data_IF_096302555286
#
_entry.id   IF_096302555286
#
_cell.length_a   1.000
_cell.length_b   1.000
_cell.length_c   1.000
_cell.angle_alpha   90.00
_cell.angle_beta   90.00
_cell.angle_gamma   90.00
#
_symmetry.space_group_name_H-M   'P 1'
#
loop_
_entity.id
_entity.type
_entity.pdbx_description
1 polymer ?
#
# COMPACT_ATOMS: atom_id res chain seq x y z
N UNK A 1 -9.88 -22.07 12.30
CA UNK A 1 -11.27 -21.07 12.08
C UNK A 1 -10.89 -20.77 10.28
N UNK A 2 -11.54 -21.24 9.65
CA UNK A 2 -11.71 -20.82 8.18
C UNK A 2 -11.43 -19.43 7.84
N UNK A 3 -10.57 -18.86 6.82
CA UNK A 3 -10.68 -17.54 6.66
C UNK A 3 -12.15 -16.93 6.29
N UNK A 4 -12.55 -15.90 6.00
CA UNK A 4 -14.05 -15.20 5.55
C UNK A 4 -13.46 -14.73 4.54
N UNK A 5 -12.23 -14.62 3.93
CA UNK A 5 -11.82 -14.08 2.47
C UNK A 5 -10.02 -14.50 2.23
N UNK A 6 -9.45 -13.48 1.47
CA UNK A 6 -7.82 -13.78 1.01
C UNK A 6 -7.81 -13.03 2.25
N UNK A 7 -6.54 -13.69 3.07
CA UNK A 7 -5.98 -12.88 4.01
C UNK A 7 -4.77 -12.36 3.50
N UNK A 8 -4.69 -11.10 3.81
CA UNK A 8 -3.49 -9.97 3.90
C UNK A 8 -3.25 -9.36 5.19
N UNK A 9 -1.54 -8.82 4.76
CA UNK A 9 -1.25 -8.44 6.16
C UNK A 9 -1.36 -6.84 5.88
N UNK A 10 -1.65 -6.06 6.41
CA UNK A 10 -2.07 -4.67 6.36
C UNK A 10 -0.99 -4.04 7.72
N UNK A 11 -0.27 -3.32 7.47
CA UNK A 11 0.54 -1.94 8.59
C UNK A 11 0.26 -0.92 8.25
N UNK A 12 0.23 -0.13 9.43
CA UNK A 12 -0.04 1.48 9.40
C UNK A 12 1.37 1.72 9.45
N UNK A 13 2.23 2.87 9.20
CA UNK A 13 3.50 2.93 9.47
C UNK A 13 3.52 4.39 9.82
N UNK A 14 3.94 5.07 10.35
CA UNK A 14 4.47 6.62 10.64
C UNK A 14 5.85 6.58 10.22
N UNK A 15 6.36 7.68 9.76
CA UNK A 15 7.45 7.79 9.78
C UNK A 15 7.83 9.36 9.98
N UNK A 16 8.97 9.77 10.78
CA UNK A 16 9.26 10.78 10.74
C UNK A 16 9.42 11.62 9.17
N UNK A 17 9.99 10.84 8.57
CA UNK A 17 10.10 11.40 6.90
C UNK A 17 8.92 11.52 5.78
N UNK A 18 8.00 10.98 6.24
CA UNK A 18 6.50 11.44 5.59
C UNK A 18 5.83 12.14 6.58
N UNK A 19 5.11 12.56 5.90
CA UNK A 19 4.11 13.51 6.44
C UNK A 19 2.74 13.38 7.22
N UNK A 20 2.59 11.97 6.76
CA UNK A 20 1.10 11.53 7.25
C UNK A 20 1.07 10.04 7.75
N UNK A 21 0.25 9.34 7.96
CA UNK A 21 0.32 7.84 8.30
C UNK A 21 0.47 7.06 6.70
N UNK A 22 0.95 6.23 6.81
CA UNK A 22 0.84 5.51 5.11
C UNK A 22 -0.15 3.77 5.59
N UNK A 23 -1.03 3.30 4.96
CA UNK A 23 -1.22 2.15 5.15
C UNK A 23 -0.64 1.39 3.79
N UNK A 24 -0.10 0.15 4.69
CA UNK A 24 0.69 -0.30 2.93
C UNK A 24 0.50 -2.25 3.41
N UNK A 25 0.55 -2.64 2.18
CA UNK A 25 -0.25 -4.17 2.14
C UNK A 25 0.52 -4.90 0.71
N UNK A 26 0.88 -6.10 0.91
CA UNK A 26 0.76 -7.29 1.68
C UNK A 26 2.57 -7.39 2.49
N UNK A 27 2.62 -6.96 3.52
CA UNK A 27 4.17 -7.42 4.28
C UNK A 27 4.25 -8.71 4.31
N UNK A 28 3.54 -9.89 4.62
CA UNK A 28 4.00 -11.09 5.53
C UNK A 28 2.88 -12.14 5.09
N UNK A 29 2.11 -12.23 4.18
CA UNK A 29 1.02 -13.15 3.85
C UNK A 29 0.84 -13.73 2.75
N UNK A 30 1.07 -12.61 1.64
CA UNK A 30 0.68 -13.52 0.17
C UNK A 30 2.17 -12.72 -0.84
N UNK A 31 2.65 -14.27 -0.64
CA UNK A 31 4.07 -13.73 -1.46
C UNK A 31 3.99 -13.21 -2.70
N UNK A 32 3.03 -13.47 -3.52
CA UNK A 32 2.66 -12.62 -4.83
C UNK A 32 1.32 -12.75 -5.15
N UNK A 33 0.63 -11.49 -4.78
CA UNK A 33 -1.02 -11.58 -5.21
C UNK A 33 -1.24 -11.49 -6.57
N UNK A 34 -1.82 -12.51 -7.06
CA UNK A 34 -2.74 -12.06 -8.11
C UNK A 34 -3.46 -11.13 -8.08
N UNK A 35 -4.08 -10.73 -9.46
CA UNK A 35 -4.89 -9.26 -9.87
C UNK A 35 -6.18 -9.35 -8.89
N UNK A 36 -6.71 -10.31 -8.27
CA UNK A 36 -8.14 -10.29 -7.72
C UNK A 36 -7.46 -10.50 -6.23
N UNK A 37 -6.19 -10.44 -5.82
CA UNK A 37 -5.81 -10.48 -4.55
C UNK A 37 -5.48 -9.07 -4.54
N UNK A 38 -4.57 -8.52 -5.06
CA UNK A 38 -4.56 -7.30 -5.19
C UNK A 38 -5.81 -5.79 -5.06
N UNK A 39 -7.11 -6.31 -5.93
CA UNK A 39 -8.55 -5.22 -5.99
C UNK A 39 -8.83 -6.11 -4.71
N UNK A 40 -8.82 -6.92 -3.60
CA UNK A 40 -9.25 -7.26 -2.16
C UNK A 40 -7.96 -6.70 -1.47
N UNK A 41 -6.90 -6.73 -1.37
CA UNK A 41 -5.74 -6.08 -0.62
C UNK A 41 -6.28 -4.29 -0.68
N UNK A 42 -6.48 -3.71 -1.90
CA UNK A 42 -7.03 -2.16 -2.04
C UNK A 42 -8.33 -1.68 -1.12
N UNK A 43 -8.96 -2.93 -1.36
CA UNK A 43 -10.15 -2.76 -0.10
C UNK A 43 -9.78 -3.03 1.51
N UNK A 44 -8.78 -3.58 1.46
CA UNK A 44 -8.48 -3.66 2.77
C UNK A 44 -7.23 -2.20 3.53
N UNK A 45 -6.75 -2.06 2.54
CA UNK A 45 -6.35 -0.90 2.46
C UNK A 45 -7.12 0.48 2.86
N UNK A 46 -8.14 0.64 1.80
CA UNK A 46 -8.95 1.69 1.88
C UNK A 46 -9.47 1.90 3.23
N UNK A 47 -10.21 0.83 3.43
CA UNK A 47 -10.94 0.31 4.96
C UNK A 47 -9.72 0.93 6.02
N UNK A 48 -8.66 0.49 6.02
CA UNK A 48 -8.14 0.39 7.12
C UNK A 48 -7.93 2.03 6.51
N UNK A 49 -7.73 2.84 5.87
CA UNK A 49 -7.73 4.12 6.12
C UNK A 49 -8.65 4.94 6.23
N UNK A 50 -10.05 4.45 5.90
CA UNK A 50 -10.68 5.25 6.58
C UNK A 50 -11.30 5.02 8.36
N UNK A 51 -10.70 4.04 8.68
CA UNK A 51 -10.64 4.13 10.26
C UNK A 51 -9.82 5.10 10.98
N UNK A 52 -8.83 5.34 10.14
CA UNK A 52 -7.58 6.49 10.45
C UNK A 52 -8.45 7.73 10.09
N UNK A 53 -9.73 7.77 9.72
CA UNK A 53 -10.14 8.88 9.64
C UNK A 53 -9.94 9.79 8.05
N UNK A 54 -10.24 9.06 7.01
CA UNK A 54 -9.54 9.14 5.67
C UNK A 54 -10.95 9.17 4.88
N UNK A 55 -11.62 9.92 4.56
CA UNK A 55 -12.64 9.65 3.92
C UNK A 55 -12.68 8.88 2.34
N UNK A 56 -12.00 9.45 1.79
CA UNK A 56 -11.77 8.82 0.08
C UNK A 56 -9.95 8.93 -0.18
N UNK A 57 -9.89 7.43 0.59
CA UNK A 57 -7.92 7.23 0.82
C UNK A 57 -7.65 7.24 -0.87
N UNK A 58 -6.02 7.39 -0.97
CA UNK A 58 -5.43 7.48 -2.21
C UNK A 58 -4.37 6.38 -2.34
N UNK A 59 -4.36 5.84 -3.08
CA UNK A 59 -3.58 4.65 -3.12
C UNK A 59 -2.68 4.83 -4.43
N UNK A 60 -1.49 4.32 -4.05
CA UNK A 60 -0.23 4.11 -5.03
C UNK A 60 -0.25 2.70 -5.31
N UNK A 61 -0.04 2.27 -6.47
CA UNK A 61 0.50 1.22 -7.14
C UNK A 61 1.86 0.91 -7.12
N UNK A 62 2.51 0.61 -6.10
CA UNK A 62 3.84 1.15 -6.73
C UNK A 62 4.41 -0.61 -7.74
N UNK A 63 5.38 0.45 -8.65
CA UNK A 63 6.36 -0.92 -9.49
C UNK A 63 7.60 0.11 -9.64
N UNK A 64 8.39 -0.49 -10.53
CA UNK A 64 9.66 -0.10 -10.63
C UNK A 64 9.95 1.61 -11.29
N UNK A 65 8.78 1.79 -11.88
CA UNK A 65 8.81 3.15 -12.94
C UNK A 65 7.59 3.64 -13.11
N UNK A 66 6.95 4.96 -12.82
CA UNK A 66 5.90 5.87 -13.13
C UNK A 66 5.04 5.20 -14.47
N UNK A 67 6.49 5.01 -15.44
CA UNK A 67 5.78 4.68 -17.11
C UNK A 67 5.47 3.29 -17.12
N UNK A 68 4.15 3.22 -17.95
CA UNK A 68 3.33 1.59 -18.00
C UNK A 68 4.76 1.01 -19.23
N UNK A 69 4.98 -0.20 -18.69
CA UNK A 69 5.91 -0.61 -19.28
C UNK A 69 4.82 -2.07 -19.23
N UNK A 70 4.87 -2.55 -20.91
CA UNK A 70 4.05 -3.68 -20.81
C UNK A 70 4.65 -5.21 -20.67
N UNK A 71 6.09 -5.04 -20.50
CA UNK A 71 6.33 -6.11 -20.13
C UNK A 71 6.83 -6.51 -18.33
N UNK A 72 6.70 -5.69 -17.78
CA UNK A 72 6.30 -5.85 -16.36
C UNK A 72 4.73 -5.62 -15.65
N UNK A 73 4.85 -6.58 -15.47
CA UNK A 73 3.53 -7.31 -14.52
C UNK A 73 2.88 -6.14 -13.40
N UNK A 74 3.62 -5.81 -12.74
CA UNK A 74 3.62 -4.87 -11.51
C UNK A 74 3.04 -2.99 -12.48
N UNK A 75 3.47 -2.56 -13.47
CA UNK A 75 3.40 -1.80 -13.91
C UNK A 75 1.84 -2.08 -15.01
N UNK A 76 1.98 -3.01 -15.72
CA UNK A 76 0.36 -3.30 -16.29
C UNK A 76 -0.94 -3.39 -15.57
N UNK A 77 -0.48 -4.09 -14.12
CA UNK A 77 -1.56 -4.45 -13.23
C UNK A 77 -1.89 -2.79 -12.62
N UNK A 78 -0.70 -2.32 -12.34
CA UNK A 78 -1.04 -0.84 -11.72
C UNK A 78 -1.97 -0.19 -12.36
N UNK A 79 -1.49 -0.33 -14.06
CA UNK A 79 -2.06 1.21 -14.69
C UNK A 79 -3.84 0.70 -14.91
N UNK A 80 -3.76 -0.78 -14.81
CA UNK A 80 -5.61 -0.90 -14.95
C UNK A 80 -6.33 -1.01 -13.80
N UNK A 81 -5.78 -1.62 -12.52
CA UNK A 81 -6.21 -1.06 -11.18
C UNK A 81 -6.41 0.50 -11.48
N UNK A 82 -5.49 1.32 -11.45
CA UNK A 82 -5.80 3.20 -11.87
C UNK A 82 -6.99 3.22 -12.68
N UNK A 83 -7.04 2.52 -13.69
CA UNK A 83 -8.42 2.62 -14.72
C UNK A 83 -9.40 1.81 -13.88
N UNK A 84 -9.50 0.98 -12.76
CA UNK A 84 -11.02 0.21 -12.35
C UNK A 84 -11.01 1.28 -11.11
N UNK A 85 -10.08 2.23 -10.45
CA UNK A 85 -10.47 3.16 -9.81
C UNK A 85 -11.27 4.58 -10.58
N UNK A 86 -10.81 4.83 -11.54
CA UNK A 86 -11.09 5.78 -12.16
C UNK A 86 -13.11 6.22 -12.72
N UNK A 87 -13.07 4.39 -12.75
CA UNK A 87 -14.78 3.63 -13.33
C UNK A 87 -15.36 3.84 -11.73
N UNK A 88 -14.85 3.92 -10.54
CA UNK A 88 -15.60 3.28 -9.28
C UNK A 88 -15.63 1.68 -8.99
N UNK A 89 -14.83 1.03 -9.97
CA UNK A 89 -14.99 -0.06 -9.73
C UNK A 89 -14.54 -0.53 -8.48
N UNK A 90 -13.80 -0.08 -7.88
CA UNK A 90 -12.85 -0.11 -6.42
C UNK A 90 -13.47 0.50 -5.09
N UNK A 91 -14.66 1.01 -5.16
CA UNK A 91 -15.44 1.75 -4.42
C UNK A 91 -15.24 3.15 -4.62
N UNK A 92 -14.86 4.15 -2.86
CA UNK A 92 -14.92 5.01 -3.20
C UNK A 92 -13.60 5.47 -2.98
N UNK A 93 -12.46 5.38 -3.74
CA UNK A 93 -11.03 5.70 -3.21
C UNK A 93 -10.27 6.33 -4.45
N UNK A 94 -9.31 6.83 -4.54
CA UNK A 94 -8.37 7.38 -5.70
C UNK A 94 -7.19 6.58 -5.84
N UNK A 95 -7.04 5.45 -6.70
CA UNK A 95 -5.68 4.67 -7.37
C UNK A 95 -5.17 5.27 -8.23
N UNK A 96 -4.15 5.24 -8.32
CA UNK A 96 -2.73 5.47 -9.82
C UNK A 96 -1.88 4.89 -9.42
N UNK A 97 -1.51 4.47 -10.66
CA UNK A 97 -0.15 3.75 -11.19
C UNK A 97 -0.13 3.13 -12.22
N UNK A 98 1.35 2.65 -12.83
CA UNK A 98 2.51 2.73 -11.74
C UNK A 98 2.93 3.55 -11.15
N UNK A 99 3.70 3.54 -10.16
CA UNK A 99 3.98 4.32 -9.38
C UNK A 99 5.14 4.09 -8.79
N UNK A 100 6.98 4.79 -9.21
CA UNK A 100 7.50 4.50 -7.87
C UNK A 100 7.39 4.67 -6.82
N UNK A 101 8.44 4.17 -6.09
CA UNK A 101 8.17 4.36 -4.42
C UNK A 101 8.67 6.27 -4.48
N UNK A 102 9.44 6.53 -5.15
CA UNK A 102 10.17 8.00 -4.60
C UNK A 102 9.16 8.92 -5.53
N UNK A 103 8.06 8.60 -6.88
CA UNK A 103 7.34 9.47 -7.51
C UNK A 103 5.94 9.22 -6.72
N UNK A 104 5.82 7.92 -5.93
CA UNK A 104 4.53 7.95 -4.89
C UNK A 104 4.81 8.75 -3.81
N UNK A 105 5.81 9.30 -3.11
CA UNK A 105 5.92 9.35 -2.11
C UNK A 105 6.83 10.99 -1.99
N UNK A 106 7.11 11.62 -3.25
CA UNK A 106 7.76 12.90 -3.08
C UNK A 106 7.48 13.90 -3.88
N UNK A 107 6.46 14.82 -3.86
CA UNK A 107 5.75 15.87 -5.01
C UNK A 107 6.70 16.19 -5.63
N UNK A 108 7.93 16.35 -5.01
CA UNK A 108 8.78 17.17 -5.94
C UNK A 108 9.68 16.35 -7.29
N UNK A 109 9.59 14.90 -6.62
CA UNK A 109 10.00 14.03 -7.33
C UNK A 109 9.14 13.59 -8.65
N UNK A 110 7.96 13.79 -8.21
CA UNK A 110 6.91 13.52 -9.55
C UNK A 110 6.71 14.94 -10.02
N UNK A 111 7.24 16.13 -9.50
CA UNK A 111 6.96 17.09 -10.47
C UNK A 111 8.12 17.28 -11.46
N UNK A 112 9.62 17.01 -10.97
CA UNK A 112 10.55 16.54 -11.82
C UNK A 112 10.19 15.25 -12.75
N UNK A 113 9.59 14.16 -12.64
CA UNK A 113 9.63 13.54 -13.70
C UNK A 113 7.89 13.81 -14.40
N UNK A 114 7.64 14.85 -14.29
CA UNK A 114 6.46 15.50 -14.92
C UNK A 114 5.41 14.45 -15.15
N UNK A 115 5.18 13.77 -14.16
CA UNK A 115 3.78 12.62 -13.96
C UNK A 115 2.70 13.71 -13.79
N UNK A 116 1.76 13.44 -15.10
CA UNK A 116 0.52 14.37 -14.86
C UNK A 116 -0.59 13.82 -14.51
N UNK A 117 -1.74 14.38 -14.00
CA UNK A 117 -2.87 13.95 -13.94
C UNK A 117 -2.88 12.99 -12.53
N UNK A 118 -1.76 12.72 -11.89
CA UNK A 118 -1.98 12.10 -10.86
C UNK A 118 -2.69 12.75 -9.77
N UNK A 119 -3.66 12.37 -9.02
CA UNK A 119 -4.02 12.73 -7.36
C UNK A 119 -3.70 12.68 -6.58
N UNK A 120 -2.83 11.14 -6.57
CA UNK A 120 -1.94 10.65 -5.94
C UNK A 120 -0.54 10.76 -5.46
N UNK A 121 0.30 11.09 -6.35
CA UNK A 121 1.47 10.79 -6.71
C UNK A 121 2.08 12.32 -5.62
N UNK A 122 3.56 11.70 -4.65
CA UNK A 122 3.61 12.59 -3.61
C UNK A 122 2.74 13.32 -3.28
N UNK A 123 1.34 12.41 -2.28
CA UNK A 123 0.62 12.37 -1.64
C UNK A 123 -0.06 11.03 -1.44
N UNK A 124 0.50 9.86 -1.22
CA UNK A 124 -0.27 8.53 -1.25
C UNK A 124 -0.70 8.45 0.44
N UNK A 125 -2.02 7.97 0.59
CA UNK A 125 -2.80 7.30 1.82
C UNK A 125 -2.48 6.03 1.96
N UNK A 126 -1.86 5.03 0.97
CA UNK A 126 -1.73 3.68 0.69
C UNK A 126 -0.90 3.92 0.01
N UNK A 127 -0.16 2.23 -0.02
CA UNK A 127 1.07 1.60 -0.90
C UNK A 127 0.29 0.44 -1.14
N UNK A 128 -0.13 -0.27 -2.34
CA UNK A 128 -0.14 -1.53 -2.73
C UNK A 128 1.07 -1.87 -3.17
N UNK A 129 2.03 -2.75 -2.57
CA UNK A 129 2.96 -3.55 -3.23
C UNK A 129 2.94 -4.88 -4.34
N UNK A 130 3.88 -4.94 -5.30
CA UNK A 130 3.78 -5.85 -6.45
C UNK A 130 4.44 -7.41 -5.79
N UNK A 131 4.09 -7.49 -4.66
CA UNK A 131 5.06 -8.79 -4.16
C UNK A 131 5.47 -8.23 -2.63
N UNK A 132 5.51 -9.58 -1.93
CA UNK A 132 6.18 -9.44 -0.44
C UNK A 132 7.21 -8.83 -0.03
N UNK A 133 8.59 -9.57 -1.44
CA UNK A 133 9.65 -9.03 -0.69
C UNK A 133 9.87 -7.29 -1.32
N UNK A 134 9.25 -6.66 -1.72
CA UNK A 134 9.30 -5.13 -1.83
C UNK A 134 8.19 -4.76 -0.84
N UNK A 135 7.43 -5.43 -0.47
CA UNK A 135 6.90 -4.47 1.08
C UNK A 135 7.65 -4.77 1.98
N UNK A 136 7.95 -6.05 2.18
CA UNK A 136 8.80 -6.40 3.67
C UNK A 136 9.97 -5.14 3.89
N UNK A 137 10.58 -5.40 2.15
CA UNK A 137 12.24 -4.31 2.46
C UNK A 137 11.60 -3.05 2.60
N UNK A 138 10.24 -2.67 1.82
CA UNK A 138 9.93 -1.12 2.49
C UNK A 138 9.60 -1.35 3.91
N UNK A 139 9.20 -2.12 4.58
CA UNK A 139 8.87 -2.18 5.91
C UNK A 139 10.06 -1.85 7.00
N UNK A 140 10.78 -2.87 6.57
CA UNK A 140 12.35 -3.10 6.93
C UNK A 140 13.04 -1.85 7.27
N UNK A 141 13.07 -1.19 5.87
CA UNK A 141 13.97 -0.14 6.01
C UNK A 141 13.15 1.61 6.79
N UNK A 142 11.52 1.09 6.53
CA UNK A 142 10.75 2.14 7.23
C UNK A 142 11.35 2.44 8.47
N UNK A 143 11.24 0.70 9.56
CA UNK A 143 11.72 0.30 10.60
C UNK A 143 13.11 1.11 11.09
N UNK A 144 13.79 0.07 10.61
CA UNK A 144 15.29 0.31 10.82
C UNK A 144 16.53 1.45 10.29
N UNK A 145 15.85 1.67 9.03
CA UNK A 145 16.60 3.46 8.64
C UNK A 145 15.80 4.91 9.21
N UNK A 146 14.39 4.69 9.61
CA UNK A 146 13.65 5.99 9.17
C UNK A 146 12.87 6.29 10.52
N UNK A 147 13.39 5.74 11.28
CA UNK A 147 13.05 5.24 12.64
C UNK A 147 11.33 5.29 12.94
N UNK A 148 11.33 4.50 11.89
CA UNK A 148 9.45 4.55 11.57
C UNK A 148 8.75 3.64 13.25
N UNK A 149 6.85 3.72 13.40
CA UNK A 149 6.94 3.18 14.00
C UNK A 149 5.54 2.30 13.22
N UNK A 150 5.15 1.36 13.37
CA UNK A 150 4.08 0.62 13.07
C UNK A 150 3.18 -0.19 13.96
N UNK A 151 2.12 -0.07 12.95
CA UNK A 151 0.68 -1.16 13.92
C UNK A 151 0.66 -1.99 13.10
N UNK A 152 0.34 -3.25 13.40
CA UNK A 152 -0.66 -4.33 12.24
C UNK A 152 -1.52 -5.48 12.43
N UNK A 153 -2.17 -6.00 10.99
CA UNK A 153 -3.06 -6.86 11.50
C UNK A 153 -3.19 -7.45 10.35
N UNK A 154 -3.97 -8.73 10.76
CA UNK A 154 -4.28 -9.60 9.23
C UNK A 154 -5.68 -9.51 9.12
N UNK A 155 -5.91 -8.93 8.28
CA UNK A 155 -7.40 -8.89 7.23
C UNK A 155 -7.70 -10.27 6.96
N UNK A 156 -9.08 -10.27 6.34
CA UNK A 156 -9.99 -11.18 5.67
C UNK A 156 -9.71 -12.50 7.01
N UNK A 157 -9.45 -12.50 8.12
CA UNK A 157 -10.36 -12.63 9.38
C UNK A 157 -11.59 -12.81 9.47
N UNK A 158 -12.33 -13.66 10.52
CA UNK A 158 -13.55 -13.69 11.28
C UNK A 158 -13.25 -12.84 12.59
N UNK A 159 -12.02 -12.30 13.09
CA UNK A 159 -12.22 -11.42 14.06
C UNK A 159 -10.96 -11.08 14.45
N UNK A 160 -10.85 -10.07 15.01
CA UNK A 160 -9.30 -9.10 14.71
C UNK A 160 -8.04 -9.71 15.19
N UNK A 161 -7.24 -9.85 14.11
CA UNK A 161 -5.63 -10.94 14.38
C UNK A 161 -4.53 -9.80 14.41
N UNK A 162 -4.16 -9.34 15.36
CA UNK A 162 -2.98 -9.04 15.25
C UNK A 162 -1.81 -9.24 14.87
N UNK A 163 -0.85 -9.08 14.20
CA UNK A 163 0.61 -10.01 13.98
C UNK A 163 1.82 -9.21 14.04
N UNK A 164 2.39 -8.52 14.76
CA UNK A 164 3.89 -8.35 15.25
C UNK A 164 5.36 -8.66 14.31
N UNK A 165 6.04 -8.28 14.33
CA UNK A 165 7.07 -8.99 14.23
C UNK A 165 7.58 -9.34 15.58
N UNK A 166 8.88 -10.43 15.31
CA UNK A 166 9.41 -10.87 16.24
C UNK A 166 10.33 -9.99 16.97
N UNK A 167 10.67 -9.04 16.41
CA UNK A 167 12.35 -7.77 16.03
C UNK A 167 11.30 -6.48 16.66
N UNK A 168 10.01 -6.46 16.62
CA UNK A 168 9.52 -5.22 16.83
C UNK A 168 9.59 -4.90 18.67
N UNK A 169 9.54 -3.73 18.76
CA UNK A 169 9.62 -2.86 19.95
C UNK A 169 8.82 -3.37 21.31
N UNK A 170 8.56 -3.15 22.19
CA UNK A 170 7.63 -4.09 23.26
C UNK A 170 6.50 -2.28 22.91
N UNK A 171 6.89 -1.39 22.29
CA UNK A 171 5.69 -0.20 22.02
C UNK A 171 4.98 -0.92 21.13
N UNK A 172 5.28 -1.37 20.18
CA UNK A 172 4.71 -2.10 18.77
C UNK A 172 4.21 -3.30 18.95
N UNK A 173 4.46 -4.15 19.90
CA UNK A 173 4.05 -5.15 20.32
C UNK A 173 2.46 -4.48 21.47
N UNK A 174 2.14 -3.54 22.22
CA UNK A 174 1.18 -3.17 22.51
C UNK A 174 0.19 -2.30 22.00
#
# INVERSE_FOLDING_TARGET
FPPKGVLSHVSVVEMPCYHKLLVISDVAVIPLPDFKQKMVIINYLSKTARMLGIKTPKIACIAPSEQVLPNVISSTEGALLAKMGDRGQLGDVIVDGPLSLDVALYKEVAEHKKVRGSAVAGDPDCLLFPNLESANVFFKSATHFCNGEIAAMVMGTKVPCVLTSRGDTSRTKL
#
